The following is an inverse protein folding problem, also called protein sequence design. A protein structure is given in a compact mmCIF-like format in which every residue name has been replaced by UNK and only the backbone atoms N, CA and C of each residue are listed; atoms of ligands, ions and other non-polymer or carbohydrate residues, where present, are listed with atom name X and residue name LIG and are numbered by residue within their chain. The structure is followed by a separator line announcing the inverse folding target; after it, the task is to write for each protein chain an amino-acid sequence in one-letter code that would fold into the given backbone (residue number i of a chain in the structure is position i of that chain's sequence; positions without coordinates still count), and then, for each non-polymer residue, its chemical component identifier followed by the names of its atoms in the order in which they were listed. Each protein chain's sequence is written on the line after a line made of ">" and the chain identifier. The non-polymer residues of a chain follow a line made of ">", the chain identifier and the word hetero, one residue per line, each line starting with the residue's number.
data_IF_141872723929
#
_entry.id   IF_141872723929
#
_cell.length_a   1.000
_cell.length_b   1.000
_cell.length_c   1.000
_cell.angle_alpha   90.00
_cell.angle_beta   90.00
_cell.angle_gamma   90.00
#
_symmetry.space_group_name_H-M   'P 1'
#
loop_
_entity.id
_entity.type
_entity.pdbx_description
1 polymer ?
#
# COMPACT_ATOMS: atom_id res chain seq x y z
N UNK A 1 -20.32 -1.66 -9.29
CA UNK A 1 -20.02 -2.85 -8.47
C UNK A 1 -18.30 -2.85 -8.50
N UNK A 2 -18.34 -2.79 -6.85
CA UNK A 2 -17.19 -1.96 -6.24
C UNK A 2 -16.54 -3.50 -5.99
N UNK A 3 -15.04 -3.80 -6.30
CA UNK A 3 -14.02 -4.91 -6.44
C UNK A 3 -12.99 -4.45 -5.23
N UNK A 4 -12.87 -5.37 -4.47
CA UNK A 4 -11.61 -5.63 -3.66
C UNK A 4 -10.54 -6.99 -4.17
N UNK A 5 -9.19 -6.11 -3.76
CA UNK A 5 -7.81 -6.58 -3.67
C UNK A 5 -7.43 -6.90 -2.72
N UNK A 6 -6.82 -8.10 -2.02
CA UNK A 6 -6.40 -8.39 -0.94
C UNK A 6 -4.73 -9.31 -0.76
N UNK A 7 -3.82 -9.10 -0.27
CA UNK A 7 -2.83 -9.85 -0.49
C UNK A 7 -2.38 -10.18 1.08
N UNK A 8 -1.69 -11.10 1.58
CA UNK A 8 -1.54 -11.82 2.66
C UNK A 8 -0.23 -12.86 2.51
N UNK A 9 0.36 -12.65 2.99
CA UNK A 9 2.36 -13.35 3.51
C UNK A 9 2.06 -14.67 3.87
N UNK A 10 1.30 -14.86 5.22
CA UNK A 10 1.02 -15.30 5.86
C UNK A 10 -0.10 -16.76 5.31
N UNK A 11 0.54 -18.09 5.20
CA UNK A 11 -0.61 -19.04 5.20
C UNK A 11 -1.95 -19.18 5.88
N UNK A 12 -3.07 -18.71 5.21
CA UNK A 12 -3.75 -18.74 5.92
C UNK A 12 -4.60 -20.19 5.09
N UNK A 13 -5.58 -20.89 6.46
CA UNK A 13 -6.71 -21.55 5.94
C UNK A 13 -8.21 -21.64 5.18
N UNK A 14 -8.28 -22.10 3.72
CA UNK A 14 -9.28 -20.94 2.82
C UNK A 14 -10.46 -21.25 2.98
N UNK A 15 -10.58 -22.34 3.98
CA UNK A 15 -12.05 -22.22 4.87
C UNK A 15 -12.65 -21.27 5.98
N UNK A 16 -11.46 -21.33 6.64
CA UNK A 16 -12.12 -20.51 7.87
C UNK A 16 -11.70 -19.20 7.20
N UNK A 17 -10.55 -18.39 6.40
CA UNK A 17 -10.66 -17.87 5.93
C UNK A 17 -12.08 -16.70 5.26
N UNK A 18 -12.32 -17.28 3.90
CA UNK A 18 -13.68 -16.90 3.48
C UNK A 18 -15.02 -17.40 4.17
N UNK A 19 -15.03 -18.49 5.38
CA UNK A 19 -16.16 -18.33 6.20
C UNK A 19 -16.26 -16.79 6.92
N UNK A 20 -15.16 -15.81 6.79
CA UNK A 20 -14.50 -14.85 7.67
C UNK A 20 -15.38 -13.92 6.87
N UNK A 21 -15.12 -13.92 5.83
CA UNK A 21 -15.59 -12.94 4.52
C UNK A 21 -17.14 -12.71 4.47
N UNK A 22 -17.60 -11.32 4.50
CA UNK A 22 -18.89 -11.34 4.11
C UNK A 22 -19.57 -11.70 3.08
N UNK A 23 -20.48 -12.30 2.82
CA UNK A 23 -21.41 -12.64 1.73
C UNK A 23 -21.04 -11.73 0.79
N UNK A 24 -21.45 -10.40 1.36
CA UNK A 24 -21.75 -9.25 0.14
C UNK A 24 -20.89 -8.76 -0.70
N UNK A 25 -19.62 -9.16 -0.40
CA UNK A 25 -17.95 -8.83 -0.63
C UNK A 25 -17.18 -9.98 -0.95
N UNK A 26 -18.02 -11.10 -1.04
CA UNK A 26 -16.99 -12.31 -1.28
C UNK A 26 -16.99 -12.30 -3.16
N UNK A 27 -17.78 -12.01 -3.38
CA UNK A 27 -18.21 -12.15 -4.96
C UNK A 27 -17.25 -11.24 -5.67
N UNK A 28 -16.75 -9.87 -5.03
CA UNK A 28 -15.71 -9.30 -5.64
C UNK A 28 -14.64 -9.03 -5.22
N UNK A 29 -14.55 -10.04 -4.28
CA UNK A 29 -12.95 -9.98 -3.06
C UNK A 29 -12.08 -11.25 -4.09
N UNK A 30 -10.93 -10.71 -4.58
CA UNK A 30 -10.07 -11.30 -5.15
C UNK A 30 -8.93 -10.94 -4.23
N UNK A 31 -8.52 -13.02 -3.64
CA UNK A 31 -7.60 -12.74 -2.70
C UNK A 31 -6.47 -13.78 -2.87
N UNK A 32 -4.55 -12.40 -2.63
CA UNK A 32 -4.20 -13.60 -3.20
C UNK A 32 -3.24 -13.76 -1.75
N UNK A 33 -2.59 -15.22 -1.55
CA UNK A 33 -2.24 -15.52 -0.49
C UNK A 33 -0.51 -15.85 -0.94
N UNK A 34 -0.29 -14.55 -1.00
CA UNK A 34 1.14 -14.45 -1.82
C UNK A 34 1.67 -13.38 -1.11
N UNK A 35 3.25 -13.18 -0.57
CA UNK A 35 3.52 -12.01 -1.06
C UNK A 35 3.84 -10.88 -2.04
N UNK A 36 3.20 -9.66 -1.61
CA UNK A 36 3.64 -8.24 -2.28
C UNK A 36 5.01 -8.43 -2.94
N UNK A 37 5.26 -7.48 -4.50
CA UNK A 37 6.65 -7.58 -4.68
C UNK A 37 6.57 -5.90 -5.07
N UNK A 38 7.61 -5.40 -4.51
CA UNK A 38 8.44 -3.98 -5.05
C UNK A 38 8.54 -3.57 -6.19
N UNK A 39 8.70 -5.04 -7.80
CA UNK A 39 8.99 -4.82 -8.71
C UNK A 39 7.46 -4.58 -9.49
N UNK A 40 7.24 -3.54 -10.00
CA UNK A 40 6.18 -2.90 -10.97
C UNK A 40 5.47 -3.87 -11.68
N UNK A 41 6.69 -4.59 -12.41
CA UNK A 41 6.31 -6.09 -13.15
C UNK A 41 6.35 -7.16 -12.80
N UNK A 42 6.01 -7.56 -11.60
CA UNK A 42 5.73 -8.48 -11.08
C UNK A 42 4.02 -8.90 -11.02
N UNK A 43 3.55 -9.74 -11.14
CA UNK A 43 2.09 -10.20 -11.15
C UNK A 43 1.69 -9.68 -9.72
N UNK A 44 2.39 -10.46 -8.67
CA UNK A 44 1.93 -9.52 -7.05
C UNK A 44 2.35 -8.29 -6.78
N UNK A 45 2.31 -7.42 -7.95
CA UNK A 45 2.99 -5.95 -7.50
C UNK A 45 1.57 -5.57 -7.28
N UNK A 46 0.56 -4.80 -6.49
CA UNK A 46 -0.54 -4.14 -6.13
C UNK A 46 -0.53 -2.70 -7.59
N UNK A 47 0.43 -2.05 -7.55
CA UNK A 47 0.11 -1.02 -8.70
C UNK A 47 0.02 -1.31 -10.33
N UNK A 48 0.57 -2.26 -10.19
CA UNK A 48 0.46 -3.26 -11.22
C UNK A 48 -1.08 -3.51 -12.06
N UNK A 49 -1.42 -4.48 -11.03
CA UNK A 49 -3.20 -4.24 -10.63
C UNK A 49 -4.11 -3.32 -10.62
N UNK A 50 -3.87 -1.92 -10.06
CA UNK A 50 -4.41 -0.83 -10.31
C UNK A 50 -4.43 0.01 -11.98
N UNK A 51 -3.45 -0.18 -12.63
CA UNK A 51 -3.02 0.00 -13.61
C UNK A 51 -3.50 -1.08 -14.71
N UNK A 52 -3.84 -1.97 -14.25
CA UNK A 52 -4.21 -3.01 -15.41
C UNK A 52 -5.64 -2.98 -15.44
N UNK A 53 -6.52 -2.35 -14.30
CA UNK A 53 -7.76 -2.43 -14.30
C UNK A 53 -8.63 -1.22 -14.13
N UNK A 54 -8.01 -0.74 -13.74
CA UNK A 54 -9.04 1.20 -13.05
C UNK A 54 -8.39 2.05 -14.09
N UNK A 55 -10.04 2.61 -13.81
CA UNK A 55 -9.99 3.82 -14.97
C UNK A 55 -10.20 5.03 -14.18
N UNK A 56 -10.12 6.26 -15.12
CA UNK A 56 -9.94 7.62 -14.61
C UNK A 56 -11.83 8.03 -13.68
N UNK A 57 -12.85 6.81 -14.27
CA UNK A 57 -13.91 6.98 -13.92
C UNK A 57 -14.12 6.51 -12.73
N UNK A 58 -13.23 5.39 -12.27
CA UNK A 58 -13.59 4.72 -10.68
C UNK A 58 -12.34 5.32 -9.52
N UNK A 59 -13.25 4.87 -8.59
CA UNK A 59 -12.84 5.24 -7.46
C UNK A 59 -11.56 4.35 -6.70
N UNK A 60 -10.42 4.57 -6.29
CA UNK A 60 -9.89 3.77 -5.96
C UNK A 60 -8.92 4.11 -4.56
N UNK A 61 -9.00 3.07 -3.59
CA UNK A 61 -8.91 3.19 -2.46
C UNK A 61 -7.77 2.34 -2.12
N UNK A 62 -6.51 2.53 -2.35
CA UNK A 62 -5.22 1.64 -1.64
C UNK A 62 -4.57 1.76 -0.40
N UNK A 63 -4.73 0.58 0.58
CA UNK A 63 -4.11 0.25 1.36
C UNK A 63 -2.65 -0.03 1.07
N UNK A 64 -1.67 0.45 2.03
CA UNK A 64 0.03 -0.75 2.52
C UNK A 64 0.03 -0.51 3.33
N UNK A 65 -0.05 -1.78 4.16
CA UNK A 65 0.34 -2.17 5.67
C UNK A 65 0.83 -3.18 5.81
N UNK A 66 2.24 -3.46 5.55
CA UNK A 66 2.59 -4.98 5.52
C UNK A 66 3.71 -5.22 6.42
N UNK A 67 4.34 -4.37 6.87
CA UNK A 67 5.25 -4.68 7.79
C UNK A 67 6.88 -4.94 7.30
N UNK A 68 6.66 -4.41 6.37
CA UNK A 68 8.07 -4.49 5.69
C UNK A 68 8.33 -3.42 4.76
N UNK A 69 9.43 -2.44 5.51
CA UNK A 69 9.93 -1.12 4.95
C UNK A 69 10.53 -1.24 3.35
N UNK A 70 11.05 -2.46 3.28
CA UNK A 70 12.08 -2.90 2.51
C UNK A 70 11.52 -2.76 1.19
N UNK A 71 9.76 -2.98 1.38
CA UNK A 71 8.37 -3.58 0.46
C UNK A 71 7.99 -2.57 0.02
N UNK A 72 7.14 -2.06 1.05
CA UNK A 72 6.21 -0.73 1.15
C UNK A 72 7.23 -0.17 0.39
N UNK A 73 7.81 1.02 1.16
CA UNK A 73 8.77 2.80 0.67
C UNK A 73 8.83 2.11 -1.04
N UNK A 74 9.48 1.37 -2.07
CA UNK A 74 9.75 1.13 -3.45
C UNK A 74 8.36 1.31 -3.39
N UNK A 75 7.19 1.14 -3.49
CA UNK A 75 5.95 0.83 -3.83
C UNK A 75 5.39 2.18 -4.01
N UNK A 76 5.41 2.45 -2.59
CA UNK A 76 4.86 4.17 -2.05
C UNK A 76 5.91 4.79 -3.29
N UNK A 77 7.32 4.93 -3.43
CA UNK A 77 8.10 5.71 -4.43
C UNK A 77 7.47 5.60 -5.44
N UNK A 78 7.13 4.00 -6.02
CA UNK A 78 6.71 4.34 -7.43
C UNK A 78 5.47 4.82 -7.68
N UNK A 79 4.40 5.29 -6.79
CA UNK A 79 3.41 6.12 -6.97
C UNK A 79 3.82 7.75 -7.73
N UNK A 80 4.58 7.85 -6.68
CA UNK A 80 5.02 9.33 -7.04
C UNK A 80 6.06 9.39 -8.55
N UNK A 81 6.81 8.30 -8.83
CA UNK A 81 7.50 8.26 -10.14
C UNK A 81 6.85 8.02 -11.41
N UNK A 82 5.57 7.75 -11.06
CA UNK A 82 4.68 7.36 -12.37
C UNK A 82 3.29 8.01 -12.08
N UNK A 83 3.25 8.96 -13.06
CA UNK A 83 1.65 9.76 -12.66
C UNK A 83 0.74 9.62 -13.90
N UNK A 84 0.81 8.31 -14.25
CA UNK A 84 -0.55 7.39 -14.77
C UNK A 84 -0.94 6.42 -13.76
N UNK A 85 0.45 6.39 -12.77
CA UNK A 85 -0.29 5.02 -11.81
C UNK A 85 -1.08 6.19 -10.75
N UNK A 86 -0.41 7.46 -10.33
CA UNK A 86 -0.54 8.28 -9.50
C UNK A 86 -2.33 8.90 -9.54
N UNK A 87 -2.65 9.08 -10.52
CA UNK A 87 -3.56 9.73 -11.60
C UNK A 87 -5.11 8.80 -11.24
N UNK A 88 -5.28 7.51 -11.17
CA UNK A 88 -6.03 6.24 -10.92
C UNK A 88 -6.13 6.23 -9.00
N UNK A 89 -5.02 6.44 -8.50
CA UNK A 89 -5.27 6.63 -7.14
C UNK A 89 -6.15 7.95 -6.44
N UNK A 90 -6.96 7.87 -5.64
CA UNK A 90 -7.86 9.02 -5.30
C UNK A 90 -7.23 9.02 -3.72
N UNK A 91 -7.50 7.64 -2.95
CA UNK A 91 -7.00 7.93 -1.84
C UNK A 91 -6.13 6.55 -1.51
N UNK A 92 -4.89 7.00 -0.78
CA UNK A 92 -3.96 6.50 -0.04
C UNK A 92 -3.87 6.40 1.27
N UNK A 93 -3.52 4.79 1.93
CA UNK A 93 -3.75 4.98 3.50
C UNK A 93 -2.08 3.81 3.36
N UNK A 94 -1.24 4.82 4.25
CA UNK A 94 0.25 4.26 4.37
C UNK A 94 1.04 3.98 5.66
N UNK A 95 0.81 3.07 5.69
CA UNK A 95 1.77 2.79 7.09
C UNK A 95 3.35 3.51 7.06
N UNK A 96 4.01 4.23 7.46
CA UNK A 96 4.76 4.74 6.90
C UNK A 96 6.06 4.61 8.46
N UNK A 97 6.50 3.52 8.71
CA UNK A 97 7.36 3.45 9.60
C UNK A 97 8.35 4.40 9.43
N UNK A 98 8.72 5.26 10.24
CA UNK A 98 9.85 6.31 10.61
C UNK A 98 10.40 6.42 11.67
N UNK A 99 12.03 6.49 12.12
CA UNK A 99 12.35 7.08 13.10
C UNK A 99 11.71 7.59 14.30
N UNK A 100 10.61 7.43 15.41
CA UNK A 100 10.41 8.42 16.09
C UNK A 100 10.63 7.59 17.56
N UNK A 101 11.56 8.66 18.49
CA UNK A 101 11.61 8.49 19.98
C UNK A 101 10.23 7.83 20.19
N UNK A 102 8.77 8.46 20.49
CA UNK A 102 8.16 8.18 20.69
C UNK A 102 6.94 6.88 19.94
N UNK A 103 7.02 5.91 19.51
CA UNK A 103 6.80 4.99 18.55
C UNK A 103 8.26 4.10 18.13
N UNK A 104 9.55 4.27 19.06
CA UNK A 104 10.39 3.61 18.91
C UNK A 104 10.03 1.93 19.54
N UNK A 105 9.10 1.63 20.41
CA UNK A 105 8.58 0.31 21.65
C UNK A 105 7.63 0.10 20.55
N UNK A 106 7.04 0.35 19.40
CA UNK A 106 5.92 0.09 18.52
C UNK A 106 6.99 -0.77 17.37
N UNK A 107 7.96 -0.22 16.68
CA UNK A 107 8.12 -0.57 15.39
C UNK A 107 9.14 -0.74 15.17
N UNK A 108 10.03 -1.10 16.68
CA UNK A 108 11.45 -1.79 17.03
C UNK A 108 12.66 -0.55 16.71
N UNK A 109 13.67 -1.46 15.88
CA UNK A 109 15.09 -0.89 15.27
C UNK A 109 14.69 -0.91 13.98
N UNK A 110 14.54 0.13 12.94
CA UNK A 110 14.58 0.98 11.59
C UNK A 110 16.05 1.24 11.02
N UNK A 111 16.11 0.82 10.06
CA UNK A 111 17.38 2.00 9.39
C UNK A 111 17.48 3.22 8.97
N UNK A 112 18.13 3.51 8.56
CA UNK A 112 18.31 4.83 8.80
C UNK A 112 17.45 5.49 6.97
N UNK A 113 17.76 4.75 6.34
CA UNK A 113 17.09 4.63 4.99
C UNK A 113 16.81 3.72 3.80
N UNK A 114 15.70 3.55 3.47
CA UNK A 114 15.02 2.72 2.72
C UNK A 114 15.16 3.38 1.03
N UNK A 115 15.47 2.53 0.11
CA UNK A 115 15.55 2.79 -1.01
C UNK A 115 15.83 4.42 -1.60
N UNK A 116 17.08 5.04 -0.71
CA UNK A 116 17.09 6.25 -0.86
C UNK A 116 16.04 7.47 0.53
N UNK A 117 15.01 6.60 0.41
CA UNK A 117 13.98 7.42 1.39
C UNK A 117 14.73 7.37 2.72
N UNK A 118 14.68 8.52 3.38
CA UNK A 118 15.45 8.75 4.92
C UNK A 118 14.27 8.60 5.99
N UNK A 119 14.41 7.62 6.95
CA UNK A 119 13.02 7.22 7.58
C UNK A 119 13.00 8.01 8.62
N UNK A 120 13.06 9.59 8.64
CA UNK A 120 12.15 10.23 9.48
C UNK A 120 11.24 10.74 9.84
N UNK A 121 10.84 12.04 10.50
CA UNK A 121 9.33 12.54 10.80
C UNK A 121 9.37 13.29 9.65
N UNK A 122 9.99 14.41 9.27
CA UNK A 122 10.13 15.55 8.06
C UNK A 122 9.87 15.03 6.94
N UNK A 123 10.55 13.40 6.67
CA UNK A 123 10.98 12.90 5.49
C UNK A 123 9.48 12.06 5.07
N UNK A 124 8.72 12.04 6.35
CA UNK A 124 7.36 11.31 6.06
C UNK A 124 6.66 12.51 6.28
N UNK A 125 6.33 13.08 6.51
CA UNK A 125 5.30 14.52 6.41
C UNK A 125 5.64 14.94 4.88
N UNK A 126 7.01 15.04 4.58
CA UNK A 126 7.17 15.75 3.49
C UNK A 126 6.80 14.68 2.28
N UNK A 127 6.41 13.26 2.25
CA UNK A 127 6.43 12.44 1.36
C UNK A 127 4.80 12.53 1.19
N UNK A 128 3.71 12.70 2.57
CA UNK A 128 2.20 12.37 2.42
C UNK A 128 1.75 13.99 1.75
N UNK A 129 2.87 15.28 1.51
CA UNK A 129 2.33 16.05 0.88
C UNK A 129 3.05 16.46 -0.27
N UNK A 130 3.98 15.59 -1.32
CA UNK A 130 3.81 15.14 -2.52
C UNK A 130 2.67 14.33 -3.12
N UNK A 131 2.22 13.37 -2.06
CA UNK A 131 0.86 12.40 -2.98
C UNK A 131 -0.40 13.60 -2.95
N UNK A 132 -0.47 14.35 -2.07
CA UNK A 132 -1.04 15.20 -2.00
C UNK A 132 -1.00 16.62 -2.93
N UNK A 133 -0.37 16.81 -3.44
CA UNK A 133 0.47 17.81 -4.26
C UNK A 133 0.33 16.97 -5.94
N UNK A 134 0.27 15.75 -5.86
CA UNK A 134 -0.44 14.84 -7.22
C UNK A 134 -2.07 14.96 -7.17
N UNK A 135 -2.67 15.35 -6.39
CA UNK A 135 -4.05 15.30 -6.37
C UNK A 135 -4.66 13.97 -5.37
N UNK A 136 -3.56 13.15 -4.87
CA UNK A 136 -4.18 11.63 -3.90
C UNK A 136 -4.72 12.08 -2.56
N UNK A 137 -5.54 11.57 -2.09
CA UNK A 137 -5.90 12.36 -0.64
C UNK A 137 -5.22 11.12 0.50
N UNK A 138 -3.58 11.68 0.54
CA UNK A 138 -3.33 10.70 1.21
C UNK A 138 -3.11 10.81 2.98
N UNK A 139 -3.23 9.26 3.55
CA UNK A 139 -3.46 9.64 4.90
C UNK A 139 -2.07 8.37 5.35
N UNK A 140 -2.14 9.39 6.92
CA UNK A 140 -0.75 8.34 7.62
C UNK A 140 -2.08 7.21 8.33
N UNK A 141 -1.30 5.73 8.26
CA UNK A 141 -1.82 4.56 9.11
C UNK A 141 -1.33 4.73 9.98
N UNK A 142 -1.76 4.60 11.46
CA UNK A 142 -0.93 3.92 12.64
C UNK A 142 -0.73 2.57 12.66
#
# INVERSE_FOLDING_TARGET
>A
MDVMYGWEVTLLEPTSFWDGVPHEISQSYHFYNVPISSNITASSNPLRIIKDIATLDDFVSFKLDIDTPTVEIPIALDILANPDIAELIDEFFFELHFNCPLLKGCWGSLPESVAGLKLDRITAMNLFQKYRQMGIRSHFWP
#
